data_IF_418024869442
#
_entry.id   IF_418024869442
#
_cell.length_a   1.000
_cell.length_b   1.000
_cell.length_c   1.000
_cell.angle_alpha   90.00
_cell.angle_beta   90.00
_cell.angle_gamma   90.00
#
_symmetry.space_group_name_H-M   'P 1'
#
loop_
_entity.id
_entity.type
_entity.pdbx_description
1 polymer ?
#
# COMPACT_ATOMS: atom_id res chain seq x y z
N UNK A 1 2.53 -14.73 23.66
CA UNK A 1 2.10 -13.58 23.13
C UNK A 1 3.05 -13.43 21.97
N UNK A 2 2.04 -13.09 20.58
CA UNK A 2 2.53 -13.39 19.50
C UNK A 2 3.61 -11.80 19.39
N UNK A 3 4.94 -11.95 19.37
CA UNK A 3 5.67 -10.62 19.34
C UNK A 3 4.89 -10.47 17.75
N UNK A 4 4.81 -8.98 17.23
CA UNK A 4 4.50 -8.54 16.10
C UNK A 4 5.68 -8.30 16.14
N UNK A 5 6.00 -8.45 14.45
CA UNK A 5 7.31 -7.98 13.45
C UNK A 5 6.91 -6.15 13.90
N UNK A 6 7.68 -5.78 14.12
CA UNK A 6 7.78 -4.63 13.90
C UNK A 6 9.06 -4.08 12.59
N UNK A 7 8.56 -3.16 11.78
CA UNK A 7 8.83 -2.97 10.60
C UNK A 7 9.01 -1.28 9.95
N UNK A 8 10.39 -0.78 9.47
CA UNK A 8 10.15 0.11 9.10
C UNK A 8 9.84 0.34 7.59
N UNK A 9 8.65 1.09 7.38
CA UNK A 9 7.52 1.41 6.09
C UNK A 9 8.75 1.86 4.77
N UNK A 10 9.46 0.90 4.40
CA UNK A 10 10.34 1.61 3.20
C UNK A 10 10.20 0.74 1.63
N UNK A 11 9.85 1.94 0.68
CA UNK A 11 9.28 1.17 -0.49
C UNK A 11 10.80 0.79 -1.53
N UNK A 12 11.98 0.77 -0.91
CA UNK A 12 12.80 -0.14 -1.72
C UNK A 12 12.84 -1.52 -0.99
N UNK A 13 12.17 -1.56 0.25
CA UNK A 13 12.43 -3.17 0.84
C UNK A 13 11.70 -3.80 0.14
N UNK A 14 12.44 -4.85 -0.73
CA UNK A 14 11.59 -6.07 -1.22
C UNK A 14 10.82 -6.87 -0.69
N UNK A 15 11.26 -7.29 0.67
CA UNK A 15 10.46 -8.54 1.50
C UNK A 15 9.31 -7.76 2.41
N UNK A 16 9.39 -6.84 2.23
CA UNK A 16 7.94 -5.42 2.70
C UNK A 16 7.32 -5.77 1.51
N UNK A 17 7.62 -5.48 0.40
CA UNK A 17 6.56 -5.57 -0.78
C UNK A 17 6.07 -6.92 -1.32
N UNK A 18 7.37 -8.05 -1.14
CA UNK A 18 6.73 -9.21 -1.24
C UNK A 18 5.59 -9.60 -0.16
N UNK A 19 5.42 -9.29 1.12
CA UNK A 19 4.78 -9.45 2.32
C UNK A 19 4.05 -9.22 2.24
N UNK A 20 3.13 -7.34 1.24
CA UNK A 20 2.14 -6.50 0.76
C UNK A 20 1.76 -7.13 -0.55
N UNK A 21 2.21 -7.66 -1.48
CA UNK A 21 1.73 -8.82 -2.64
C UNK A 21 0.92 -9.67 -2.14
N UNK A 22 1.53 -10.80 -1.23
CA UNK A 22 0.92 -11.79 -1.07
C UNK A 22 -0.17 -11.94 -0.10
N UNK A 23 -0.24 -10.65 0.50
CA UNK A 23 -1.78 -10.36 1.56
C UNK A 23 -2.58 -9.81 0.78
N UNK A 24 -2.15 -8.85 -0.33
CA UNK A 24 -3.52 -8.66 -1.82
C UNK A 24 -3.85 -9.35 -2.29
N UNK A 25 -3.33 -10.55 -2.63
CA UNK A 25 -3.53 -12.28 -3.01
C UNK A 25 -4.33 -12.37 -2.57
N UNK A 26 -3.94 -12.39 -1.34
CA UNK A 26 -4.68 -13.88 -0.48
C UNK A 26 -6.00 -13.92 -0.21
N UNK A 27 -6.05 -12.42 0.23
CA UNK A 27 -7.15 -11.80 0.64
C UNK A 27 -8.41 -10.96 -0.68
N UNK A 28 -7.91 -10.95 -1.96
CA UNK A 28 -8.25 -9.77 -2.80
C UNK A 28 -7.81 -10.70 -4.11
N UNK A 29 -7.83 -12.03 -4.34
CA UNK A 29 -6.73 -12.58 -5.45
C UNK A 29 -7.70 -12.08 -6.85
N UNK A 30 -6.70 -11.69 -7.64
CA UNK A 30 -7.14 -10.74 -8.75
C UNK A 30 -8.13 -9.64 -8.93
N UNK A 31 -8.65 -8.78 -7.56
CA UNK A 31 -9.14 -7.98 -7.61
C UNK A 31 -8.66 -6.47 -8.25
N UNK A 32 -6.89 -6.43 -7.68
CA UNK A 32 -6.07 -4.77 -7.77
C UNK A 32 -4.77 -5.64 -8.43
N UNK A 33 -4.62 -4.52 -9.55
CA UNK A 33 -3.34 -4.58 -10.47
C UNK A 33 -2.27 -4.07 -9.81
N UNK A 34 -0.69 -5.17 -10.25
CA UNK A 34 -0.43 -4.98 -9.22
C UNK A 34 0.49 -3.75 -9.32
N UNK A 35 0.25 -2.53 -10.16
CA UNK A 35 0.83 -1.15 -10.39
C UNK A 35 -0.15 -0.70 -9.13
N UNK A 36 -1.57 -0.45 -8.80
CA UNK A 36 -2.19 0.13 -7.82
C UNK A 36 -1.58 -0.32 -6.44
N UNK A 37 -1.57 -1.59 -6.42
CA UNK A 37 -1.05 -1.99 -5.38
C UNK A 37 0.44 -1.23 -4.65
N UNK A 38 1.25 -1.70 -5.67
CA UNK A 38 2.68 -0.22 -5.71
C UNK A 38 2.59 0.49 -5.27
N UNK A 39 1.60 1.67 -6.09
CA UNK A 39 1.18 2.79 -5.39
C UNK A 39 0.52 3.04 -4.04
N UNK A 40 0.15 2.29 -3.93
CA UNK A 40 -0.57 2.10 -2.19
C UNK A 40 0.23 1.89 -1.22
N UNK A 41 1.28 1.73 -1.45
CA UNK A 41 2.75 0.93 -0.90
C UNK A 41 3.25 1.95 -0.36
N UNK A 42 3.86 2.64 -1.69
CA UNK A 42 4.86 3.79 -1.88
C UNK A 42 3.75 4.84 -1.26
N UNK A 43 2.79 4.94 -1.28
CA UNK A 43 1.87 6.07 -0.49
C UNK A 43 1.79 6.33 1.06
N UNK A 44 2.05 4.55 1.27
CA UNK A 44 1.49 4.28 3.25
C UNK A 44 3.34 4.79 3.34
N UNK A 45 4.36 4.51 2.86
CA UNK A 45 5.44 4.76 3.31
C UNK A 45 5.91 5.64 3.31
N UNK A 46 5.64 6.80 2.10
CA UNK A 46 5.97 8.69 2.12
C UNK A 46 4.97 8.82 3.41
N UNK A 47 4.02 8.59 3.90
CA UNK A 47 3.20 8.94 5.17
C UNK A 47 3.75 8.63 6.80
N UNK A 48 4.88 7.86 6.51
CA UNK A 48 5.16 7.29 7.41
C UNK A 48 6.27 7.33 7.75
N UNK A 49 7.04 7.79 9.35
CA UNK A 49 8.58 7.95 9.32
C UNK A 49 9.02 7.07 10.52
N UNK A 50 8.17 6.28 10.77
CA UNK A 50 8.39 5.68 11.82
C UNK A 50 7.99 4.16 11.56
N UNK A 51 8.85 3.10 12.73
CA UNK A 51 8.53 1.89 13.33
C UNK A 51 7.12 1.61 13.21
N UNK A 52 6.37 0.54 12.93
CA UNK A 52 5.12 0.18 13.07
C UNK A 52 5.21 -1.00 13.05
N UNK A 53 3.95 -2.03 13.67
CA UNK A 53 3.76 -3.64 13.19
C UNK A 53 3.12 -3.93 11.63
N UNK A 54 4.13 -5.02 10.99
CA UNK A 54 3.50 -5.39 9.82
C UNK A 54 2.55 -5.46 9.37
N UNK A 55 1.60 -6.08 10.47
CA UNK A 55 -0.11 -5.99 10.49
C UNK A 55 -0.66 -4.74 10.07
N UNK A 56 -0.03 -4.28 10.66
CA UNK A 56 -1.26 -2.39 10.92
C UNK A 56 -0.30 -1.98 9.21
N UNK A 57 1.18 -2.12 8.46
CA UNK A 57 1.44 -1.98 7.08
C UNK A 57 0.40 -2.30 6.75
N UNK A 58 0.59 -3.59 6.15
CA UNK A 58 -0.47 -4.66 5.49
C UNK A 58 -2.32 -4.22 5.44
N UNK A 59 -2.77 -3.48 6.72
CA UNK A 59 -3.99 -3.12 7.03
C UNK A 59 -3.68 -1.87 6.29
N UNK A 60 -2.90 -0.65 6.55
CA UNK A 60 -2.90 0.65 5.33
C UNK A 60 -2.89 0.41 3.99
N UNK A 61 -2.28 -0.36 3.62
CA UNK A 61 -1.83 -0.72 2.29
C UNK A 61 -3.31 -0.92 1.80
N UNK A 62 -3.76 -1.99 2.47
CA UNK A 62 -5.47 -2.20 1.73
C UNK A 62 -6.09 -1.64 2.09
N UNK A 63 -5.88 -0.48 2.85
CA UNK A 63 -6.99 0.87 3.08
C UNK A 63 -6.86 1.36 1.86
N UNK A 64 -5.64 2.02 1.42
CA UNK A 64 -5.18 2.43 0.52
C UNK A 64 -6.07 2.34 -0.78
N UNK A 65 -5.61 1.14 -0.95
CA UNK A 65 -6.23 0.29 -2.24
C UNK A 65 -7.47 0.36 -2.36
N UNK A 66 -8.35 0.23 -1.28
CA UNK A 66 -9.99 0.56 -1.61
C UNK A 66 -10.06 1.93 -1.30
N UNK A 67 -9.39 3.09 -0.99
CA UNK A 67 -10.12 4.32 -0.91
C UNK A 67 -9.49 5.13 -2.33
N UNK A 68 -8.51 4.57 -3.05
CA UNK A 68 -8.48 5.00 -4.31
C UNK A 68 -9.57 4.85 -5.21
N UNK A 69 -9.89 5.69 -5.23
CA UNK A 69 -10.97 5.79 -6.57
C UNK A 69 -9.71 6.25 -7.74
N UNK A 70 -10.18 5.17 -8.79
CA UNK A 70 -9.72 5.50 -10.16
C UNK A 70 -10.35 7.34 -10.28
N UNK A 71 -9.36 7.92 -9.67
CA UNK A 71 -9.27 9.68 -10.06
C UNK A 71 -9.86 9.75 -11.78
N UNK A 72 -11.04 9.94 -11.77
CA UNK A 72 -11.32 10.60 -13.02
C UNK A 72 -10.53 11.32 -13.78
N UNK A 73 -9.14 11.70 -13.50
CA UNK A 73 -7.90 12.34 -13.81
C UNK A 73 -8.11 12.26 -15.10
N UNK A 74 -9.17 12.28 -15.75
CA UNK A 74 -8.97 12.94 -17.26
C UNK A 74 -10.10 14.19 -17.40
N UNK A 75 -9.60 15.24 -17.29
CA UNK A 75 -9.84 16.58 -17.34
C UNK A 75 -9.71 17.62 -16.20
N UNK A 76 -9.10 18.54 -15.64
CA UNK A 76 -8.59 19.55 -16.65
C UNK A 76 -7.31 20.20 -16.70
N UNK A 77 -6.11 20.04 -17.98
CA UNK A 77 -5.46 20.98 -18.00
C UNK A 77 -6.44 22.37 -18.18
N UNK A 78 -6.55 23.06 -17.73
CA UNK A 78 -7.02 24.46 -18.41
C UNK A 78 -7.38 25.48 -17.21
N UNK A 79 -6.85 26.73 -17.61
CA UNK A 79 -6.74 27.94 -17.10
C UNK A 79 -7.43 28.73 -15.70
N UNK A 80 -6.42 29.86 -15.37
CA UNK A 80 -7.16 30.85 -14.94
C UNK A 80 -5.28 31.77 -15.15
#
# INVERSE_FOLDING_TARGET
MTSETSVFPDPSDDDLWAAVRADMEKRFPGRYPEADVRRAFEAVCAAHDDYLPQAALLKKVRMACMWTRPSLDGRAEGAE
#
